data_IF_377247131593
#
_entry.id   IF_377247131593
#
_cell.length_a   1.000
_cell.length_b   1.000
_cell.length_c   1.000
_cell.angle_alpha   90.00
_cell.angle_beta   90.00
_cell.angle_gamma   90.00
#
_symmetry.space_group_name_H-M   'P 1'
#
loop_
_entity.id
_entity.type
_entity.pdbx_description
1 polymer ?
#
# COMPACT_ATOMS: atom_id res chain seq x y z
N UNK A 1 13.65 12.04 12.18
CA UNK A 1 14.10 11.51 10.65
C UNK A 1 12.73 12.42 10.19
N UNK A 2 12.69 13.28 8.98
CA UNK A 2 11.59 14.17 8.52
C UNK A 2 11.31 13.82 6.86
N UNK A 3 10.65 12.81 6.80
CA UNK A 3 10.32 12.35 5.66
C UNK A 3 8.66 12.08 5.37
N UNK A 4 7.94 13.36 5.43
CA UNK A 4 6.76 12.80 5.38
C UNK A 4 5.46 13.11 4.13
N UNK A 5 5.59 12.24 2.74
CA UNK A 5 5.49 13.18 1.67
C UNK A 5 4.54 11.92 1.09
N UNK A 6 3.18 11.69 1.96
CA UNK A 6 2.15 11.52 1.18
C UNK A 6 1.37 12.74 0.42
N UNK A 7 1.63 14.07 1.16
CA UNK A 7 1.01 14.98 -0.04
C UNK A 7 1.40 15.06 -1.23
N UNK A 8 3.10 15.12 -1.63
CA UNK A 8 3.44 15.02 -3.10
C UNK A 8 3.41 13.53 -3.86
N UNK A 9 3.41 12.66 -3.14
CA UNK A 9 3.02 11.51 -3.57
C UNK A 9 0.91 11.61 -4.39
N UNK A 10 0.08 12.30 -3.47
CA UNK A 10 -1.29 12.09 -4.13
C UNK A 10 -1.49 13.23 -4.91
N UNK A 11 -0.81 13.89 -5.25
CA UNK A 11 -0.53 15.14 -6.41
C UNK A 11 -0.37 14.45 -7.62
N UNK A 12 1.06 13.40 -7.42
CA UNK A 12 1.57 12.96 -8.76
C UNK A 12 0.26 12.20 -8.79
N UNK A 13 -0.40 11.56 -8.34
CA UNK A 13 -1.73 10.44 -8.64
C UNK A 13 -2.11 11.24 -9.29
N UNK A 14 -3.28 12.08 -8.69
CA UNK A 14 -4.28 13.37 -9.11
C UNK A 14 -4.19 13.60 -10.46
N UNK A 15 -2.56 13.96 -10.79
CA UNK A 15 -2.11 14.61 -11.59
C UNK A 15 -2.28 13.80 -13.11
N UNK A 16 -1.48 12.47 -12.95
CA UNK A 16 -1.43 11.27 -14.14
C UNK A 16 -2.98 10.33 -14.16
N UNK A 17 -3.72 10.50 -13.13
CA UNK A 17 -5.17 10.02 -13.53
C UNK A 17 -6.04 11.01 -14.15
N UNK A 18 -5.46 12.47 -14.51
CA UNK A 18 -6.31 13.91 -15.14
C UNK A 18 -5.55 13.62 -16.29
N UNK A 19 -4.36 13.13 -16.63
CA UNK A 19 -3.18 13.28 -17.95
C UNK A 19 -4.14 11.83 -18.86
N UNK A 20 -3.77 10.93 -17.74
CA UNK A 20 -4.52 9.55 -18.49
C UNK A 20 -5.83 9.81 -19.36
N UNK A 21 -6.84 10.37 -18.62
CA UNK A 21 -8.63 10.35 -18.63
C UNK A 21 -8.20 12.00 -20.15
N UNK A 22 -7.50 12.54 -20.27
CA UNK A 22 -7.47 13.18 -21.37
C UNK A 22 -6.95 12.51 -22.68
N UNK A 23 -5.82 12.22 -23.04
CA UNK A 23 -5.20 10.87 -23.95
C UNK A 23 -6.47 10.01 -24.26
N UNK A 24 -6.96 9.29 -23.21
CA UNK A 24 -8.10 8.32 -23.35
C UNK A 24 -9.36 9.55 -23.62
N UNK A 25 -8.97 10.73 -23.82
CA UNK A 25 -10.74 11.47 -24.10
C UNK A 25 -11.79 11.31 -23.43
N UNK A 26 -11.69 10.72 -22.20
CA UNK A 26 -12.88 10.40 -21.47
C UNK A 26 -13.18 12.02 -20.68
N UNK A 27 -14.24 12.47 -20.98
CA UNK A 27 -15.20 13.38 -20.90
C UNK A 27 -15.71 13.38 -19.19
N UNK A 28 -15.54 13.46 -18.27
CA UNK A 28 -14.73 14.70 -17.99
C UNK A 28 -13.66 14.54 -17.98
N UNK A 29 -12.04 15.85 -18.32
CA UNK A 29 -11.07 15.35 -18.09
C UNK A 29 -10.70 15.91 -16.24
N UNK A 30 -11.57 15.09 -15.25
CA UNK A 30 -11.16 14.90 -14.12
C UNK A 30 -10.83 13.49 -13.17
N UNK A 31 -9.77 13.69 -12.50
CA UNK A 31 -10.06 12.50 -11.33
C UNK A 31 -11.23 12.55 -10.15
N UNK A 32 -11.71 10.79 -10.41
CA UNK A 32 -12.54 11.06 -9.84
C UNK A 32 -11.79 10.40 -8.59
N UNK A 33 -12.67 10.39 -7.10
CA UNK A 33 -12.04 10.11 -5.63
C UNK A 33 -12.06 8.77 -5.37
N UNK A 34 -12.81 8.05 -6.24
CA UNK A 34 -12.82 6.53 -6.50
C UNK A 34 -11.51 6.09 -7.23
N UNK A 35 -10.53 6.69 -8.12
CA UNK A 35 -9.61 6.23 -9.46
C UNK A 35 -8.33 6.62 -8.25
N UNK A 36 -8.20 7.53 -7.43
CA UNK A 36 -7.13 7.91 -6.99
C UNK A 36 -7.14 7.11 -5.51
N UNK A 37 -8.56 6.88 -5.13
CA UNK A 37 -8.22 5.54 -4.26
C UNK A 37 -8.12 4.21 -4.26
N UNK A 38 -8.39 3.83 -5.64
CA UNK A 38 -8.35 2.65 -5.92
C UNK A 38 -6.50 2.63 -6.66
N UNK A 39 -5.72 3.77 -7.06
CA UNK A 39 -4.48 3.67 -7.42
C UNK A 39 -4.09 3.62 -6.09
N UNK A 40 -3.91 4.64 -5.01
CA UNK A 40 -3.39 4.24 -3.40
C UNK A 40 -3.15 2.94 -3.35
N UNK A 41 -4.53 2.63 -3.05
CA UNK A 41 -4.64 0.67 -2.31
C UNK A 41 -3.81 0.13 -3.59
N UNK A 42 -4.11 0.03 -4.71
CA UNK A 42 -3.21 -0.74 -5.62
C UNK A 42 -1.69 -0.49 -5.25
N UNK A 43 -1.45 0.56 -4.61
CA UNK A 43 0.26 1.18 -4.36
C UNK A 43 0.69 0.23 -3.53
N UNK A 44 0.19 0.60 -2.19
CA UNK A 44 0.00 0.01 -0.97
C UNK A 44 0.00 -1.33 -1.22
N UNK A 45 -0.78 -2.04 -1.47
CA UNK A 45 -1.11 -3.51 -1.87
C UNK A 45 0.14 -4.16 -2.81
N UNK A 46 0.89 -3.53 -3.92
CA UNK A 46 2.43 -3.57 -4.18
C UNK A 46 3.15 -3.79 -3.16
N UNK A 47 3.48 -2.59 -2.56
CA UNK A 47 4.04 -2.27 -1.61
C UNK A 47 4.33 -3.31 -0.11
N UNK A 48 3.52 -3.97 0.01
CA UNK A 48 3.19 -5.16 1.12
C UNK A 48 3.57 -5.82 0.36
N UNK A 49 3.07 -6.39 -0.55
CA UNK A 49 3.42 -8.06 -1.24
C UNK A 49 4.71 -7.98 -1.82
N UNK A 50 5.70 -6.66 -1.79
CA UNK A 50 7.22 -6.60 -1.82
C UNK A 50 7.87 -6.46 -0.50
N UNK A 51 7.42 -6.22 0.14
CA UNK A 51 7.89 -6.15 1.69
C UNK A 51 8.08 -7.77 2.14
N UNK A 52 7.28 -8.16 1.37
CA UNK A 52 6.79 -9.71 2.19
C UNK A 52 7.46 -10.70 1.40
N UNK A 53 7.61 -10.79 -0.10
CA UNK A 53 8.20 -11.16 -0.68
C UNK A 53 10.32 -11.19 -0.08
N UNK A 54 10.43 -9.99 0.11
CA UNK A 54 11.78 -9.46 0.37
C UNK A 54 11.97 -9.58 1.73
N UNK A 55 11.39 -10.58 2.47
CA UNK A 55 11.30 -10.83 3.94
C UNK A 55 11.57 -10.16 4.77
N UNK A 56 10.87 -8.62 4.82
CA UNK A 56 11.06 -7.57 6.05
C UNK A 56 9.77 -7.53 6.59
N UNK A 57 8.53 -8.55 5.96
CA UNK A 57 7.53 -8.42 6.59
C UNK A 57 6.66 -9.83 6.78
N UNK A 58 5.99 -10.47 8.02
CA UNK A 58 5.40 -11.78 7.22
C UNK A 58 3.98 -11.20 7.74
N UNK A 59 3.39 -11.96 6.82
CA UNK A 59 1.76 -11.72 6.18
C UNK A 59 1.16 -12.99 6.68
N UNK A 60 0.24 -12.41 7.67
CA UNK A 60 -0.69 -13.45 8.22
C UNK A 60 -2.27 -13.09 7.45
N UNK A 61 -3.27 -13.53 8.06
CA UNK A 61 -4.84 -13.33 7.81
C UNK A 61 -5.63 -13.54 8.64
N UNK A 62 -6.88 -12.44 9.15
CA UNK A 62 -7.70 -12.55 9.82
C UNK A 62 -8.59 -13.29 9.81
N UNK A 63 -9.86 -13.82 10.50
CA UNK A 63 -10.85 -14.27 10.13
C UNK A 63 -11.64 -14.08 8.83
N UNK A 64 -11.66 -12.64 8.30
CA UNK A 64 -12.44 -12.54 7.73
C UNK A 64 -11.39 -11.68 6.30
N UNK A 65 -10.56 -12.69 6.31
CA UNK A 65 -9.12 -12.59 5.18
C UNK A 65 -8.71 -10.95 5.18
N UNK A 66 -8.35 -10.52 5.89
CA UNK A 66 -7.35 -9.06 6.35
C UNK A 66 -6.37 -9.46 6.22
N UNK A 67 -5.44 -8.98 5.25
CA UNK A 67 -4.09 -9.03 6.14
C UNK A 67 -3.55 -8.42 7.16
N UNK A 68 -2.62 -9.03 7.61
CA UNK A 68 -1.64 -8.49 8.94
C UNK A 68 -0.46 -8.77 8.88
N UNK A 69 0.33 -7.83 9.15
CA UNK A 69 1.67 -7.52 8.40
C UNK A 69 2.26 -7.17 9.79
N UNK A 70 3.90 -8.07 10.07
CA UNK A 70 4.49 -8.09 11.21
C UNK A 70 5.87 -7.79 10.92
N UNK A 71 7.12 -7.17 11.21
CA UNK A 71 8.42 -7.79 11.23
C UNK A 71 8.48 -8.96 11.66
N UNK A 72 9.73 -9.18 10.77
CA UNK A 72 10.27 -10.47 10.75
C UNK A 72 11.52 -10.47 12.25
N UNK A 73 11.02 -10.76 13.44
CA UNK A 73 11.79 -10.18 14.52
C UNK A 73 13.40 -11.11 14.18
N UNK A 74 14.56 -10.36 14.56
CA UNK A 74 15.47 -11.21 14.92
C UNK A 74 15.47 -11.82 15.23
N UNK A 75 16.22 -13.16 15.36
CA UNK A 75 16.09 -14.48 16.18
C UNK A 75 16.85 -14.25 17.69
N UNK A 76 16.10 -13.62 18.53
CA UNK A 76 16.43 -14.04 20.07
C UNK A 76 15.21 -14.60 20.69
N UNK A 77 16.07 -15.12 21.64
CA UNK A 77 15.13 -16.50 21.86
C UNK A 77 14.31 -15.94 23.58
N UNK A 78 13.40 -17.36 23.34
CA UNK A 78 12.72 -17.29 25.30
C UNK A 78 11.46 -17.37 24.69
N UNK A 79 10.67 -17.76 25.51
CA UNK A 79 10.62 -19.45 26.15
C UNK A 79 9.14 -20.18 25.95
N UNK A 80 9.07 -21.25 26.07
CA UNK A 80 7.97 -22.32 26.69
C UNK A 80 7.28 -21.52 27.65
N UNK A 81 5.90 -21.35 27.13
CA UNK A 81 4.85 -21.49 28.22
C UNK A 81 4.58 -22.52 28.12
N UNK A 82 4.51 -23.14 28.97
CA UNK A 82 3.63 -24.43 29.46
C UNK A 82 2.63 -23.58 30.24
N UNK A 83 1.23 -24.02 29.91
CA UNK A 83 0.18 -24.38 30.72
C UNK A 83 -1.20 -24.78 29.99
#
# INVERSE_FOLDING_TARGET
>A
MTMKYLHPYLYEIVHDLVQQRVADKKFPYVAIANDVKAKVLSDVTTALDEMVQDGLLARSSNINGIGLYRTLKEKEVENDYVQ
#
